data_IF_201534182046
#
_entry.id   IF_201534182046
#
_cell.length_a   1.000
_cell.length_b   1.000
_cell.length_c   1.000
_cell.angle_alpha   90.00
_cell.angle_beta   90.00
_cell.angle_gamma   90.00
#
_symmetry.space_group_name_H-M   'P 1'
#
loop_
_entity.id
_entity.type
_entity.pdbx_description
1 polymer ?
#
# COMPACT_ATOMS: atom_id res chain seq x y z
N UNK A 1 50.13 -50.95 -18.38
CA UNK A 1 49.36 -50.54 -18.57
C UNK A 1 49.29 -49.79 -16.95
N UNK A 2 49.35 -48.74 -16.50
CA UNK A 2 49.43 -48.02 -15.70
C UNK A 2 48.13 -46.58 -16.05
N UNK A 3 47.07 -47.08 -15.79
CA UNK A 3 45.76 -46.24 -15.59
C UNK A 3 45.86 -45.20 -14.29
N UNK A 4 45.90 -43.85 -14.07
CA UNK A 4 45.91 -43.29 -13.47
C UNK A 4 45.18 -42.26 -13.55
N UNK A 5 43.71 -42.36 -12.73
CA UNK A 5 42.26 -41.76 -12.60
C UNK A 5 42.87 -40.41 -11.25
N UNK A 6 42.76 -39.64 -12.35
CA UNK A 6 43.07 -38.53 -11.81
C UNK A 6 41.08 -37.37 -11.19
N UNK A 7 41.24 -37.97 -9.87
CA UNK A 7 39.53 -37.25 -8.95
C UNK A 7 40.11 -35.59 -8.78
N UNK A 8 39.12 -34.80 -9.58
CA UNK A 8 39.24 -33.38 -9.88
C UNK A 8 37.99 -33.67 -8.76
N UNK A 9 38.58 -33.33 -7.24
CA UNK A 9 37.57 -32.97 -6.08
C UNK A 9 37.48 -31.25 -6.40
N UNK A 10 35.96 -31.22 -7.20
CA UNK A 10 35.72 -29.82 -7.65
C UNK A 10 35.27 -29.28 -5.88
N UNK A 11 35.70 -28.00 -5.59
CA UNK A 11 35.58 -27.40 -3.66
C UNK A 11 33.67 -26.80 -4.23
N UNK A 12 32.90 -27.61 -3.72
CA UNK A 12 31.20 -26.58 -3.79
C UNK A 12 31.42 -25.61 -3.02
N UNK A 13 31.36 -24.56 -3.63
CA UNK A 13 31.83 -23.20 -3.14
C UNK A 13 29.96 -22.81 -2.37
N UNK A 14 29.61 -23.50 -1.15
CA UNK A 14 29.02 -23.14 -1.07
C UNK A 14 28.55 -21.39 -0.73
N UNK A 15 27.26 -21.09 -1.81
CA UNK A 15 27.28 -19.21 -1.78
C UNK A 15 26.37 -19.52 -0.61
N UNK A 16 26.52 -18.10 0.28
CA UNK A 16 25.23 -18.02 1.16
C UNK A 16 24.70 -16.93 0.62
N UNK A 17 23.42 -17.70 -0.05
CA UNK A 17 22.68 -16.65 0.18
C UNK A 17 21.91 -15.70 1.04
N UNK A 18 22.32 -14.65 0.98
CA UNK A 18 21.86 -13.55 2.45
C UNK A 18 20.33 -13.45 1.35
N UNK A 19 19.20 -13.95 2.12
CA UNK A 19 17.76 -14.01 1.80
C UNK A 19 17.81 -11.86 2.15
N UNK A 20 17.18 -11.28 1.85
CA UNK A 20 16.56 -9.83 2.02
C UNK A 20 15.92 -10.32 3.55
N UNK A 21 16.69 -9.34 4.57
CA UNK A 21 15.92 -9.57 6.04
C UNK A 21 14.69 -8.97 5.53
N UNK A 22 13.65 -10.02 6.28
CA UNK A 22 12.45 -9.39 5.98
C UNK A 22 12.34 -9.40 7.45
N UNK A 23 11.73 -8.14 7.81
CA UNK A 23 11.27 -7.09 9.19
C UNK A 23 10.26 -8.23 9.19
N UNK A 24 10.27 -9.04 10.90
CA UNK A 24 9.11 -9.60 11.28
C UNK A 24 7.93 -8.87 11.35
N UNK A 25 6.87 -9.63 11.10
CA UNK A 25 5.47 -8.74 10.80
C UNK A 25 4.90 -9.22 12.86
N UNK A 26 4.26 -7.92 13.40
CA UNK A 26 4.03 -7.86 14.56
C UNK A 26 2.75 -8.97 14.94
N UNK A 27 1.85 -9.44 14.17
CA UNK A 27 0.94 -10.55 13.97
C UNK A 27 0.77 -11.23 12.42
N UNK A 28 0.26 -12.45 12.60
CA UNK A 28 -0.01 -13.07 11.18
C UNK A 28 -1.42 -12.50 10.61
N UNK A 29 -1.70 -12.86 9.51
CA UNK A 29 -2.73 -12.13 8.94
C UNK A 29 -4.30 -12.38 9.59
N UNK A 30 -4.39 -13.77 10.05
CA UNK A 30 -5.38 -14.29 10.44
C UNK A 30 -5.40 -13.75 11.46
N UNK A 31 -4.79 -12.94 12.65
CA UNK A 31 -5.23 -12.77 13.99
C UNK A 31 -5.58 -10.87 13.67
N UNK A 32 -5.29 -10.43 12.39
CA UNK A 32 -6.14 -9.28 12.28
C UNK A 32 -8.03 -9.32 12.12
N UNK A 33 -8.28 -8.45 12.91
CA UNK A 33 -9.47 -8.41 13.47
C UNK A 33 -10.68 -8.60 11.31
N UNK A 34 -11.17 -9.12 11.33
CA UNK A 34 -12.11 -9.65 10.20
C UNK A 34 -13.27 -8.09 9.63
N UNK A 35 -12.20 -7.62 8.61
CA UNK A 35 -13.29 -5.95 8.41
C UNK A 35 -14.66 -6.46 7.29
N UNK A 36 -14.47 -7.25 6.96
CA UNK A 36 -16.18 -7.69 6.66
C UNK A 36 -16.76 -7.94 7.48
N UNK A 37 -16.62 -8.26 8.72
CA UNK A 37 -17.50 -8.71 9.65
C UNK A 37 -17.94 -6.81 10.22
N UNK A 38 -17.24 -6.10 10.14
CA UNK A 38 -17.95 -5.01 10.75
C UNK A 38 -18.05 -3.63 10.24
N UNK A 39 -17.37 -3.93 8.66
CA UNK A 39 -17.77 -2.62 8.01
C UNK A 39 -18.96 -2.71 7.27
N UNK A 40 -19.81 -1.98 7.25
CA UNK A 40 -21.15 -2.10 6.30
C UNK A 40 -20.57 -1.83 4.49
N UNK A 41 -21.31 -2.80 4.04
CA UNK A 41 -21.39 -2.57 2.47
C UNK A 41 -21.18 -1.48 1.70
N UNK A 42 -20.79 -1.08 0.74
CA UNK A 42 -20.41 -0.02 -0.10
C UNK A 42 -21.77 0.51 -0.32
N UNK A 43 -22.13 1.80 -0.19
CA UNK A 43 -22.88 2.32 -1.13
C UNK A 43 -23.58 1.85 -2.55
N UNK A 44 -25.36 1.74 -2.34
CA UNK A 44 -25.44 1.47 -3.63
C UNK A 44 -25.21 2.12 -4.37
N UNK A 45 -25.76 1.90 -5.92
CA UNK A 45 -25.58 3.19 -6.99
C UNK A 45 -26.94 4.13 -6.45
N UNK A 46 -28.24 3.95 -6.05
CA UNK A 46 -29.15 4.71 -5.78
C UNK A 46 -28.83 5.34 -4.31
N UNK A 47 -27.78 4.77 -3.66
CA UNK A 47 -27.84 5.82 -2.37
C UNK A 47 -27.66 7.00 -2.37
N UNK A 48 -28.18 7.62 -1.51
CA UNK A 48 -27.53 9.28 -1.03
C UNK A 48 -25.89 9.28 -0.79
N UNK A 49 -25.34 8.03 0.18
CA UNK A 49 -24.29 8.14 0.19
C UNK A 49 -23.44 8.04 -1.19
N UNK A 50 -23.63 7.39 -2.26
CA UNK A 50 -23.05 7.17 -3.36
C UNK A 50 -23.29 8.13 -4.24
N UNK A 51 -23.99 8.98 -4.24
CA UNK A 51 -23.93 10.17 -4.96
C UNK A 51 -23.31 11.60 -4.34
N UNK A 52 -23.16 11.69 -2.75
CA UNK A 52 -21.88 12.57 -2.27
C UNK A 52 -20.66 11.65 -2.52
N UNK A 53 -20.45 10.74 -2.69
CA UNK A 53 -18.74 10.19 -3.35
C UNK A 53 -18.64 10.96 -4.54
N UNK A 54 -20.07 10.70 -5.61
CA UNK A 54 -19.38 11.18 -6.97
C UNK A 54 -19.40 12.84 -6.82
N UNK A 55 -19.79 13.82 -6.09
CA UNK A 55 -19.45 14.67 -5.93
C UNK A 55 -18.63 15.08 -5.26
N UNK A 56 -18.06 14.75 -4.34
CA UNK A 56 -16.35 14.46 -3.74
C UNK A 56 -15.85 14.51 -4.87
N UNK A 57 -15.72 13.27 -5.56
CA UNK A 57 -15.11 12.91 -6.80
C UNK A 57 -14.32 14.51 -7.88
N UNK A 58 -15.70 14.56 -8.20
CA UNK A 58 -15.81 15.15 -9.37
C UNK A 58 -15.08 16.92 -9.12
N UNK A 59 -15.28 17.41 -7.77
CA UNK A 59 -14.64 18.35 -6.83
C UNK A 59 -13.53 18.37 -6.85
N UNK A 60 -12.62 17.04 -6.56
CA UNK A 60 -11.52 16.99 -6.29
C UNK A 60 -10.76 16.80 -7.74
N UNK A 61 -11.32 16.66 -8.81
CA UNK A 61 -10.92 15.96 -10.02
C UNK A 61 -11.05 17.58 -10.90
N UNK A 62 -11.67 18.51 -10.94
CA UNK A 62 -12.15 20.10 -11.04
C UNK A 62 -10.71 20.53 -10.96
N UNK A 63 -9.90 20.41 -9.61
CA UNK A 63 -8.97 20.97 -9.42
C UNK A 63 -7.49 20.67 -9.75
N UNK A 64 -7.27 19.96 -10.35
CA UNK A 64 -6.42 19.06 -11.32
C UNK A 64 -5.74 19.72 -11.75
N UNK A 65 -4.24 19.28 -11.42
CA UNK A 65 -3.04 20.75 -11.54
C UNK A 65 -2.87 21.75 -11.07
N UNK A 66 -3.62 22.50 -9.92
CA UNK A 66 -3.95 23.36 -8.60
C UNK A 66 -2.24 22.76 -8.20
N UNK A 67 -2.10 23.82 -6.87
CA UNK A 67 -1.19 23.22 -6.24
C UNK A 67 -1.58 22.33 -4.93
N UNK A 68 -3.19 22.50 -4.26
CA UNK A 68 -3.31 21.47 -3.70
C UNK A 68 -3.31 19.84 -4.15
N UNK A 69 -3.44 19.63 -5.71
CA UNK A 69 -3.49 18.41 -6.57
C UNK A 69 -2.43 17.96 -6.69
N UNK A 70 -1.10 19.04 -6.59
CA UNK A 70 0.51 18.67 -6.86
C UNK A 70 0.57 17.65 -5.02
N UNK A 71 0.71 18.63 -4.10
CA UNK A 71 0.46 18.02 -2.59
C UNK A 71 -0.43 16.74 -2.94
N UNK A 72 -1.56 16.34 -3.14
CA UNK A 72 -2.20 14.78 -3.29
C UNK A 72 -1.70 14.12 -3.99
N UNK A 73 -0.88 14.67 -4.85
CA UNK A 73 0.05 13.61 -5.60
C UNK A 73 0.69 12.97 -5.17
N UNK A 74 1.90 13.82 -4.30
CA UNK A 74 2.97 13.50 -3.26
C UNK A 74 2.55 12.83 -2.38
N UNK A 75 1.21 13.00 -1.47
CA UNK A 75 0.79 12.12 -0.10
C UNK A 75 0.07 10.70 -0.90
N UNK A 76 -0.62 10.82 -2.07
CA UNK A 76 -0.50 9.28 -2.37
C UNK A 76 0.72 8.40 -2.61
N UNK A 77 1.83 8.80 -2.63
CA UNK A 77 3.13 7.99 -2.54
C UNK A 77 3.14 7.33 -1.09
N UNK A 78 2.99 6.21 -1.14
CA UNK A 78 2.55 5.17 0.18
C UNK A 78 4.50 4.51 0.58
N UNK A 79 5.19 5.06 -0.30
CA UNK A 79 6.10 4.40 -0.11
C UNK A 79 6.97 4.63 1.35
N UNK A 80 8.17 3.70 2.03
CA UNK A 80 7.92 4.17 3.60
C UNK A 80 9.34 5.37 3.34
N UNK A 81 10.02 5.04 2.18
CA UNK A 81 10.91 6.54 1.85
C UNK A 81 9.91 7.90 1.94
N UNK A 82 8.30 7.85 1.56
CA UNK A 82 7.92 9.23 1.07
C UNK A 82 7.05 9.63 2.60
N UNK A 83 6.69 8.46 2.88
CA UNK A 83 5.82 8.54 4.76
C UNK A 83 7.00 9.12 5.41
N UNK A 84 8.12 8.58 5.62
CA UNK A 84 9.09 8.59 6.63
C UNK A 84 9.54 10.65 6.30
N UNK A 85 9.61 10.79 5.22
CA UNK A 85 9.76 12.24 4.63
C UNK A 85 8.57 13.22 5.42
N UNK A 86 7.60 12.73 4.94
CA UNK A 86 6.25 13.62 5.52
C UNK A 86 6.24 13.65 6.70
N UNK A 87 6.26 12.35 7.57
CA UNK A 87 6.09 12.48 9.23
C UNK A 87 7.31 13.19 9.83
N UNK A 88 8.43 13.26 9.44
CA UNK A 88 9.81 13.37 10.10
C UNK A 88 9.73 15.01 10.43
N UNK A 89 9.10 15.88 9.69
CA UNK A 89 8.77 17.14 10.15
C UNK A 89 7.68 17.34 11.30
N UNK A 90 6.70 16.13 11.05
CA UNK A 90 5.76 16.42 12.21
C UNK A 90 5.54 15.90 13.55
N UNK A 91 6.88 14.84 13.68
CA UNK A 91 7.29 14.35 14.76
C UNK A 91 8.36 15.04 15.09
N UNK A 92 9.22 15.58 14.20
CA UNK A 92 10.06 16.59 14.72
C UNK A 92 11.59 15.76 15.12
N UNK A 93 11.76 14.71 14.83
CA UNK A 93 12.83 13.26 14.80
C UNK A 93 12.98 12.99 13.21
N UNK A 94 14.34 12.79 13.02
CA UNK A 94 14.94 12.19 11.32
C UNK A 94 14.04 10.26 11.90
N UNK A 95 13.71 10.23 10.61
CA UNK A 95 12.93 8.50 10.34
C UNK A 95 13.86 8.65 9.44
N UNK A 96 14.86 7.75 9.22
CA UNK A 96 15.38 6.73 8.15
C UNK A 96 16.19 5.30 8.93
N UNK A 97 16.84 4.90 7.92
CA UNK A 97 17.30 3.49 8.47
C UNK A 97 19.04 3.83 8.89
N UNK A 98 19.08 4.57 9.27
CA UNK A 98 20.87 5.19 9.99
C UNK A 98 20.19 5.24 11.31
N UNK A 99 19.49 6.28 11.43
CA UNK A 99 19.16 7.14 12.66
C UNK A 99 18.46 6.63 13.21
N UNK A 100 17.36 6.27 12.92
CA UNK A 100 16.18 5.69 13.48
C UNK A 100 15.96 4.20 13.09
N UNK A 101 17.06 3.28 12.46
CA UNK A 101 16.51 1.47 12.36
C UNK A 101 14.70 1.30 12.54
N UNK A 102 15.18 1.09 14.03
CA UNK A 102 13.62 0.33 14.77
C UNK A 102 12.38 1.30 14.20
N UNK A 103 12.73 2.65 14.30
CA UNK A 103 11.58 3.20 13.61
C UNK A 103 10.80 3.25 12.75
N UNK A 104 11.82 2.68 11.63
CA UNK A 104 12.12 2.50 9.96
C UNK A 104 11.14 1.07 10.14
N UNK A 105 11.79 0.19 10.95
CA UNK A 105 10.96 -0.89 10.76
C UNK A 105 9.46 -1.62 11.00
N UNK A 106 9.73 -0.50 12.20
CA UNK A 106 7.78 -0.05 12.62
C UNK A 106 7.50 0.81 11.67
N UNK A 107 7.82 1.66 10.39
CA UNK A 107 6.99 2.17 9.89
C UNK A 107 5.94 0.95 8.38
N UNK A 108 7.57 0.04 8.39
CA UNK A 108 7.23 -1.31 6.94
C UNK A 108 6.19 -2.21 7.46
N UNK A 109 6.33 -2.26 8.73
CA UNK A 109 5.36 -3.20 9.36
C UNK A 109 4.25 -2.78 9.69
N UNK A 110 3.66 -1.56 9.84
CA UNK A 110 2.69 -0.48 9.85
C UNK A 110 2.06 -0.39 9.12
N UNK A 111 2.86 -0.48 7.37
CA UNK A 111 1.96 -0.40 6.29
C UNK A 111 1.34 -2.15 5.70
N UNK A 112 2.45 -2.94 6.17
CA UNK A 112 1.47 -4.09 6.13
C UNK A 112 0.71 -4.77 6.70
N UNK A 113 1.01 -4.40 8.36
CA UNK A 113 -0.26 -4.89 9.20
C UNK A 113 -1.97 -4.04 8.59
N UNK A 114 -1.67 -2.69 8.54
CA UNK A 114 -2.98 -2.14 8.11
C UNK A 114 -3.12 -1.56 6.57
N UNK A 115 -2.25 -2.16 6.04
CA UNK A 115 -2.55 -1.56 4.55
C UNK A 115 -3.53 -2.95 3.85
N UNK A 116 -2.43 -3.87 4.65
CA UNK A 116 -2.90 -5.46 3.85
C UNK A 116 -3.72 -5.90 4.85
N UNK A 117 -3.05 -6.67 5.96
CA UNK A 117 -3.76 -7.29 6.46
C UNK A 117 -5.23 -7.35 7.45
N UNK A 118 -5.55 -5.87 8.09
CA UNK A 118 -6.59 -5.13 8.24
C UNK A 118 -8.13 -4.83 7.53
N UNK A 119 -7.50 -4.94 6.18
CA UNK A 119 -8.71 -4.53 5.13
C UNK A 119 -8.72 -5.82 3.83
N UNK A 120 -7.88 -7.05 4.42
CA UNK A 120 -7.66 -7.56 2.94
C UNK A 120 -9.08 -8.29 3.14
N UNK A 121 -10.18 -8.84 3.93
CA UNK A 121 -11.56 -9.50 3.94
C UNK A 121 -12.20 -8.49 3.11
N UNK A 122 -12.79 -7.28 3.68
CA UNK A 122 -13.40 -6.94 3.26
C UNK A 122 -13.16 -5.93 1.89
N UNK A 123 -11.94 -6.26 1.01
CA UNK A 123 -11.65 -5.92 0.09
C UNK A 123 -11.78 -6.28 -1.19
N UNK A 124 -11.46 -7.73 -0.63
CA UNK A 124 -11.89 -8.94 -1.34
C UNK A 124 -13.10 -9.44 -2.10
N UNK A 125 -14.40 -8.86 -1.19
CA UNK A 125 -15.71 -8.45 -1.58
C UNK A 125 -15.76 -7.19 -2.54
N UNK A 126 -15.51 -6.30 -1.83
CA UNK A 126 -16.10 -5.02 -2.05
C UNK A 126 -15.34 -4.86 -3.96
N UNK A 127 -14.34 -5.38 -4.26
CA UNK A 127 -13.69 -5.85 -5.46
C UNK A 127 -14.06 -6.02 -6.56
N UNK A 128 -14.82 -7.11 -5.79
CA UNK A 128 -15.75 -7.83 -7.10
C UNK A 128 -17.21 -6.95 -7.19
N UNK A 129 -17.68 -6.24 -6.18
CA UNK A 129 -18.54 -5.90 -6.38
C UNK A 129 -18.80 -4.45 -7.08
N UNK A 130 -17.48 -3.40 -7.34
CA UNK A 130 -17.49 -2.18 -7.47
C UNK A 130 -17.49 -2.44 -8.94
N UNK A 131 -18.71 -1.38 -9.57
CA UNK A 131 -18.73 -0.61 -10.76
C UNK A 131 -18.06 0.64 -10.55
N UNK A 132 -17.44 1.24 -9.77
CA UNK A 132 -16.32 2.38 -9.43
C UNK A 132 -15.48 2.26 -10.49
N UNK A 133 -15.22 1.10 -11.41
CA UNK A 133 -13.99 1.24 -12.16
C UNK A 133 -14.15 2.05 -13.52
N UNK A 134 -15.43 1.94 -13.50
CA UNK A 134 -15.64 3.00 -14.99
C UNK A 134 -15.65 4.16 -14.73
N UNK A 135 -15.34 4.77 -13.28
CA UNK A 135 -15.65 6.22 -12.74
C UNK A 135 -13.87 6.82 -12.57
N UNK A 136 -13.44 6.12 -12.55
CA UNK A 136 -11.89 6.69 -11.65
C UNK A 136 -10.79 6.45 -12.91
N UNK A 137 -10.65 5.95 -14.03
CA UNK A 137 -9.70 6.21 -15.14
C UNK A 137 -10.07 6.60 -16.27
N UNK A 138 -9.03 7.79 -16.50
CA UNK A 138 -8.35 8.34 -17.94
C UNK A 138 -7.74 6.98 -18.15
N UNK A 139 -7.46 6.79 -19.62
CA UNK A 139 -7.11 5.85 -19.97
C UNK A 139 -5.66 5.63 -20.47
N UNK A 140 -4.37 6.30 -19.25
CA UNK A 140 -3.17 6.37 -19.16
C UNK A 140 -2.45 5.30 -18.54
N UNK A 141 -3.26 4.48 -18.13
CA UNK A 141 -2.80 3.53 -16.81
C UNK A 141 -3.61 2.27 -16.85
N UNK A 142 -3.16 1.65 -18.25
CA UNK A 142 -3.74 0.11 -18.52
C UNK A 142 -2.79 -0.60 -18.21
N UNK A 143 -2.91 -1.50 -16.83
CA UNK A 143 -2.67 -2.80 -16.58
C UNK A 143 -3.73 -3.48 -15.23
N UNK A 144 -4.71 -3.84 -16.43
CA UNK A 144 -5.75 -4.35 -15.59
C UNK A 144 -6.13 -5.62 -14.60
N UNK A 145 -4.51 -5.95 -13.73
CA UNK A 145 -4.63 -7.03 -13.03
C UNK A 145 -3.40 -6.99 -11.61
N UNK A 146 -3.06 -5.62 -11.64
CA UNK A 146 -2.24 -5.30 -10.42
C UNK A 146 -3.26 -3.79 -9.55
N UNK A 147 -4.01 -3.59 -10.68
CA UNK A 147 -4.56 -2.21 -9.59
C UNK A 147 -5.71 -2.34 -8.41
N UNK A 148 -5.97 -3.19 -8.42
CA UNK A 148 -6.89 -3.89 -6.82
C UNK A 148 -5.95 -4.07 -5.84
N UNK A 149 -4.65 -4.71 -5.99
CA UNK A 149 -3.43 -4.70 -5.32
C UNK A 149 -2.98 -3.14 -4.31
N UNK A 150 -3.11 -2.12 -5.96
CA UNK A 150 -2.36 -0.99 -5.55
C UNK A 150 -3.66 0.03 -5.01
N UNK A 151 -5.00 0.47 -6.15
CA UNK A 151 -6.27 0.86 -5.01
C UNK A 151 -6.13 0.64 -3.35
N UNK A 152 -5.66 -0.54 -3.05
CA UNK A 152 -5.65 -0.73 -1.47
C UNK A 152 -5.05 0.16 -0.67
N UNK A 153 -3.61 0.86 -1.22
CA UNK A 153 -2.84 1.34 -0.79
C UNK A 153 -3.32 3.11 -0.67
N UNK A 154 -3.93 3.53 -2.12
CA UNK A 154 -4.03 5.13 -2.42
C UNK A 154 -5.70 5.45 -1.90
N UNK A 155 -7.08 4.31 -1.79
CA UNK A 155 -7.96 4.93 -1.26
C UNK A 155 -7.69 5.17 0.04
N UNK A 156 -7.18 4.37 1.45
CA UNK A 156 -7.70 5.21 2.73
C UNK A 156 -7.06 7.09 2.51
N UNK A 157 -6.44 7.21 1.63
CA UNK A 157 -4.97 8.81 1.83
C UNK A 157 -6.41 9.83 0.88
N UNK A 158 -7.25 9.09 0.09
CA UNK A 158 -7.55 10.85 -0.87
C UNK A 158 -9.03 11.04 -0.24
N UNK A 159 -9.53 9.93 0.35
CA UNK A 159 -11.25 10.16 1.05
C UNK A 159 -10.77 10.73 2.15
N UNK A 160 -9.49 10.38 3.09
CA UNK A 160 -9.57 10.88 4.70
C UNK A 160 -9.16 12.36 4.27
N UNK A 161 -8.79 12.83 3.27
CA UNK A 161 -7.82 14.23 3.33
C UNK A 161 -8.91 15.38 2.66
N UNK A 162 -10.21 15.20 2.85
CA UNK A 162 -11.18 15.86 2.26
C UNK A 162 -11.80 16.23 3.73
N UNK A 163 -12.08 15.32 4.69
CA UNK A 163 -12.81 15.62 5.91
C UNK A 163 -11.35 15.70 7.31
N UNK A 164 -10.29 16.19 7.31
CA UNK A 164 -9.68 16.09 8.30
C UNK A 164 -9.02 17.02 8.23
N UNK A 165 -9.01 18.30 7.77
CA UNK A 165 -8.22 19.62 8.26
C UNK A 165 -9.25 20.53 7.84
N UNK A 166 -9.99 21.33 8.68
CA UNK A 166 -11.15 22.40 8.67
C UNK A 166 -10.11 23.42 10.23
#
# INVERSE_FOLDING_TARGET
>A
MKSRYLLFFLPLIVAKYTSAETVQPFHSPEESVNSQFYLPPPPGNDDPAFRYDKEAYFKGYAIKGSPRWKQAAEDADVSVENIARIFSPVVGAKINPKDTPETWNMLQNLLKMGGYYATASAKNIICVLAPLSYLIIPPAVLKMRILCEKMALTLPGILLMVHFWH
#
